data_IF_767447400032
#
_entry.id   IF_767447400032
#
_cell.length_a   1.000
_cell.length_b   1.000
_cell.length_c   1.000
_cell.angle_alpha   90.00
_cell.angle_beta   90.00
_cell.angle_gamma   90.00
#
_symmetry.space_group_name_H-M   'P 1'
#
loop_
_entity.id
_entity.type
_entity.pdbx_description
1 polymer ?
#
# COMPACT_ATOMS: atom_id res chain seq x y z
N UNK A 1 -5.76 6.36 -13.65
CA UNK A 1 -4.46 6.50 -13.99
C UNK A 1 -3.54 5.66 -12.97
N UNK A 2 -2.23 5.31 -13.74
CA UNK A 2 -1.63 4.10 -12.27
C UNK A 2 -0.87 4.96 -12.17
N UNK A 3 -0.48 4.86 -10.82
CA UNK A 3 0.27 5.70 -9.80
C UNK A 3 0.95 5.15 -9.20
N UNK A 4 1.97 5.22 -8.53
CA UNK A 4 3.42 5.33 -8.03
C UNK A 4 3.20 4.88 -6.74
N UNK A 5 2.96 3.59 -5.88
CA UNK A 5 2.24 3.53 -4.07
C UNK A 5 3.70 4.22 -3.42
N UNK A 6 5.04 3.76 -3.92
CA UNK A 6 6.03 4.14 -2.87
C UNK A 6 6.41 6.20 -3.15
N UNK A 7 5.63 6.35 -4.61
CA UNK A 7 5.72 8.12 -4.92
C UNK A 7 4.49 8.49 -4.12
N UNK A 8 3.54 8.14 -3.69
CA UNK A 8 2.35 8.72 -3.07
C UNK A 8 2.77 8.93 -1.47
N UNK A 9 3.80 8.14 -1.11
CA UNK A 9 3.90 7.83 0.62
C UNK A 9 4.85 9.12 0.30
N UNK A 10 4.44 9.86 1.47
CA UNK A 10 5.39 11.20 1.69
C UNK A 10 4.56 12.58 1.06
N UNK A 11 3.44 12.08 0.15
CA UNK A 11 2.95 13.02 -0.53
C UNK A 11 2.29 13.79 0.27
N UNK A 12 2.16 15.69 0.08
CA UNK A 12 0.92 15.98 0.83
C UNK A 12 -0.55 15.82 0.37
N UNK A 13 -1.56 16.27 1.57
CA UNK A 13 -2.96 15.86 1.21
C UNK A 13 -3.40 17.05 1.54
N UNK A 14 -4.54 17.45 0.40
CA UNK A 14 -4.67 19.27 0.77
C UNK A 14 -6.52 18.61 0.63
N UNK A 15 -6.84 19.36 2.02
CA UNK A 15 -8.31 19.76 2.48
C UNK A 15 -9.12 20.62 1.63
N UNK A 16 -10.30 20.56 1.58
CA UNK A 16 -11.09 21.93 1.06
C UNK A 16 -10.38 23.25 1.24
N UNK A 17 -10.12 23.33 2.13
CA UNK A 17 -9.48 24.47 3.25
C UNK A 17 -8.09 24.73 3.01
N UNK A 18 -7.23 23.86 3.35
CA UNK A 18 -5.92 24.06 3.39
C UNK A 18 -5.02 22.59 3.00
N UNK A 19 -3.81 22.91 2.84
CA UNK A 19 -2.41 21.62 2.80
C UNK A 19 -2.86 21.29 4.14
N UNK A 20 -2.94 19.98 4.81
CA UNK A 20 -3.23 19.32 5.77
C UNK A 20 -2.64 18.25 5.59
N UNK A 21 -1.55 17.58 6.04
CA UNK A 21 0.07 17.01 6.61
C UNK A 21 -0.01 15.83 5.50
N UNK A 22 0.51 14.81 5.37
CA UNK A 22 0.99 14.29 4.27
C UNK A 22 0.59 12.62 4.71
N UNK A 23 0.71 11.63 3.88
CA UNK A 23 0.50 10.14 3.35
C UNK A 23 1.66 9.26 4.04
N UNK A 24 1.75 8.69 4.70
CA UNK A 24 2.25 7.84 5.36
C UNK A 24 2.05 6.28 5.02
N UNK A 25 1.02 6.11 4.76
CA UNK A 25 1.24 4.16 3.85
C UNK A 25 -0.15 4.07 3.38
N UNK A 26 -0.23 2.95 2.46
CA UNK A 26 -1.72 2.46 2.26
C UNK A 26 -1.88 1.46 2.54
N UNK A 27 -2.94 1.28 3.03
CA UNK A 27 -4.11 -0.43 3.70
C UNK A 27 -4.86 -0.77 2.37
N UNK A 28 -4.62 -2.30 2.04
CA UNK A 28 -5.23 -2.44 1.04
C UNK A 28 -5.54 -4.29 1.65
N UNK A 29 -6.24 -4.39 0.65
CA UNK A 29 -6.95 -5.78 1.15
C UNK A 29 -6.72 -7.06 -0.18
N UNK A 30 -5.55 -8.19 0.34
CA UNK A 30 -4.80 -8.70 -0.06
C UNK A 30 -5.41 -9.89 -1.17
N UNK A 31 -6.76 -10.21 -0.75
CA UNK A 31 -7.96 -11.06 -1.52
C UNK A 31 -8.24 -10.27 -2.92
N UNK A 32 -8.41 -8.93 -3.07
CA UNK A 32 -9.43 -8.19 -3.64
C UNK A 32 -8.55 -7.02 -4.40
N UNK A 33 -7.07 -7.05 -3.91
CA UNK A 33 -6.18 -5.86 -4.34
C UNK A 33 -6.56 -4.60 -4.20
N UNK A 34 -7.60 -4.32 -3.34
CA UNK A 34 -8.77 -3.18 -3.41
C UNK A 34 -7.85 -2.06 -1.84
N UNK A 35 -7.88 -0.79 -2.35
CA UNK A 35 -7.21 0.06 -1.78
C UNK A 35 -8.27 0.39 0.09
N UNK A 36 -7.80 0.08 0.94
CA UNK A 36 -8.99 0.42 1.93
C UNK A 36 -8.58 2.00 2.95
N UNK A 37 -7.56 2.00 3.22
CA UNK A 37 -7.45 3.25 3.68
C UNK A 37 -5.97 3.82 3.28
N UNK A 38 -6.56 5.27 3.14
CA UNK A 38 -5.10 5.89 3.09
C UNK A 38 -4.67 6.50 4.57
N UNK A 39 -3.39 5.91 5.32
CA UNK A 39 -2.98 6.50 6.09
C UNK A 39 -1.97 8.08 6.31
N UNK A 40 -2.70 9.00 6.95
CA UNK A 40 -2.07 10.02 7.14
C UNK A 40 -1.98 10.37 8.35
N UNK A 41 -0.85 11.44 8.30
CA UNK A 41 -0.14 11.94 9.61
C UNK A 41 -0.40 13.14 9.02
N UNK A 42 -1.31 13.99 10.51
CA UNK A 42 -1.97 15.13 10.22
C UNK A 42 -1.10 16.12 11.01
N UNK A 43 0.39 16.01 11.17
CA UNK A 43 1.38 17.49 11.52
C UNK A 43 1.05 17.91 12.95
N UNK A 44 1.49 18.52 12.64
CA UNK A 44 1.45 20.10 14.40
C UNK A 44 0.64 20.61 14.48
N UNK A 45 -0.18 20.93 15.48
CA UNK A 45 0.32 20.46 16.68
C UNK A 45 -0.16 19.07 17.41
N UNK A 46 0.78 18.76 18.07
CA UNK A 46 0.68 17.33 19.27
C UNK A 46 -0.55 17.42 19.79
N UNK A 47 -0.77 16.00 20.02
CA UNK A 47 0.12 14.94 19.34
C UNK A 47 -0.36 14.67 18.22
N UNK A 48 0.81 14.18 17.50
CA UNK A 48 1.06 13.51 16.06
C UNK A 48 0.03 12.93 16.10
N UNK A 49 -1.04 12.58 15.45
CA UNK A 49 -1.57 11.67 15.04
C UNK A 49 -1.56 11.12 14.00
N UNK A 50 -1.99 9.83 13.27
CA UNK A 50 -2.23 9.33 12.25
C UNK A 50 -3.91 8.61 12.14
N UNK A 51 -4.42 9.09 10.44
CA UNK A 51 -5.84 8.73 10.55
C UNK A 51 -6.15 8.31 9.43
N UNK A 52 -7.21 7.39 9.36
CA UNK A 52 -7.64 6.39 8.06
C UNK A 52 -8.74 7.48 7.25
N UNK A 53 -8.11 7.57 6.07
CA UNK A 53 -8.88 8.15 4.96
C UNK A 53 -9.67 6.94 4.13
N UNK A 54 -10.62 7.18 3.80
CA UNK A 54 -11.23 6.12 3.22
C UNK A 54 -10.81 6.40 1.47
N UNK A 55 -10.99 5.58 0.66
CA UNK A 55 -10.77 6.51 -0.84
C UNK A 55 -11.50 7.01 -1.40
N UNK A 56 -13.52 7.06 -0.82
CA UNK A 56 -14.11 7.42 -1.55
C UNK A 56 -13.82 8.96 -0.80
N UNK A 57 -13.17 9.74 0.19
CA UNK A 57 -12.72 11.00 0.44
C UNK A 57 -11.72 11.41 0.25
N UNK A 58 -11.20 10.85 -1.07
CA UNK A 58 -10.15 10.92 -2.14
C UNK A 58 -10.86 12.04 -2.91
N UNK A 59 -10.49 13.17 -3.62
CA UNK A 59 -10.94 13.85 -4.87
C UNK A 59 -10.22 13.30 -6.06
N UNK A 60 -8.86 13.80 -5.74
CA UNK A 60 -8.03 13.11 -6.92
C UNK A 60 -6.51 12.85 -6.40
N UNK A 61 -5.87 12.89 -7.41
CA UNK A 61 -4.51 12.25 -7.28
C UNK A 61 -3.79 13.39 -8.38
N UNK A 62 -2.89 14.40 -8.17
CA UNK A 62 -2.62 15.37 -9.11
C UNK A 62 -1.16 14.83 -9.96
N UNK A 63 -0.19 14.74 -10.96
CA UNK A 63 0.45 14.73 -11.58
C UNK A 63 1.81 14.18 -10.21
N UNK A 64 2.07 15.11 -9.78
CA UNK A 64 2.94 15.44 -8.46
C UNK A 64 2.80 14.18 -7.33
N UNK A 65 1.24 13.49 -7.42
CA UNK A 65 1.47 13.30 -6.18
C UNK A 65 0.54 13.72 -4.91
N UNK A 66 0.16 14.72 -5.10
CA UNK A 66 -0.84 15.46 -4.20
C UNK A 66 -1.97 14.88 -4.44
N UNK A 67 -2.65 14.77 -3.26
CA UNK A 67 -3.84 13.98 -2.59
C UNK A 67 -4.78 15.12 -2.22
N UNK A 68 -5.62 15.37 -3.33
CA UNK A 68 -6.70 16.63 -2.82
C UNK A 68 -8.04 15.43 -2.03
N UNK A 69 -8.48 16.01 -1.04
CA UNK A 69 -9.56 15.23 -0.35
C UNK A 69 -10.77 16.24 -0.49
N UNK A 70 -12.14 15.45 -0.35
CA UNK A 70 -13.51 16.22 0.12
C UNK A 70 -14.16 16.71 1.34
N UNK A 71 -12.77 16.62 2.08
CA UNK A 71 -13.30 16.84 3.59
C UNK A 71 -12.61 18.05 3.99
N UNK A 72 -12.96 18.66 4.48
CA UNK A 72 -12.03 19.89 5.56
C UNK A 72 -11.88 19.40 6.72
N UNK A 73 -10.77 20.08 7.03
CA UNK A 73 -9.55 19.24 8.02
C UNK A 73 -10.48 19.38 9.65
N UNK A 74 -11.12 19.70 10.24
CA UNK A 74 -11.79 19.40 11.07
C UNK A 74 -13.12 17.89 10.70
N UNK A 75 -13.24 17.66 9.58
CA UNK A 75 -13.85 16.24 9.53
C UNK A 75 -12.88 15.31 9.65
N UNK A 76 -11.64 15.51 8.65
CA UNK A 76 -10.23 14.62 8.88
C UNK A 76 -9.66 14.11 10.62
N UNK A 77 -9.89 15.39 11.09
CA UNK A 77 -9.16 15.44 12.65
C UNK A 77 -10.82 14.45 13.49
N UNK A 78 -11.77 14.20 12.99
CA UNK A 78 -12.84 13.21 13.20
C UNK A 78 -12.98 11.87 13.01
N UNK A 79 -11.25 11.75 11.83
CA UNK A 79 -11.57 10.46 11.40
C UNK A 79 -10.64 9.41 12.31
N UNK A 80 -11.43 8.13 12.29
CA UNK A 80 -10.19 6.63 13.01
C UNK A 80 -8.81 7.29 13.33
N UNK A 81 -8.52 6.55 14.09
CA UNK A 81 -6.79 6.62 14.48
C UNK A 81 -6.33 5.60 13.39
N UNK A 82 -5.44 5.33 13.10
CA UNK A 82 -4.37 4.42 12.10
C UNK A 82 -4.61 3.06 13.22
N UNK A 83 -5.05 2.97 14.81
CA UNK A 83 -4.87 1.94 15.42
C UNK A 83 -6.74 1.31 15.03
N UNK A 84 -7.19 2.00 15.01
CA UNK A 84 -8.55 1.40 15.00
C UNK A 84 -8.30 0.32 13.79
N UNK A 85 -8.07 0.11 12.80
CA UNK A 85 -7.95 -0.57 11.92
C UNK A 85 -6.29 -1.58 11.73
N UNK A 86 -5.98 -2.46 12.01
CA UNK A 86 -4.86 -2.88 12.11
C UNK A 86 -4.13 -3.58 10.85
N UNK A 87 -3.45 -3.28 9.94
CA UNK A 87 -3.03 -4.88 9.51
C UNK A 87 -2.26 -5.80 9.84
N UNK A 88 -2.38 -7.02 9.27
CA UNK A 88 -1.62 -8.10 9.72
C UNK A 88 -0.77 -8.45 10.59
N UNK A 89 0.41 -7.46 10.30
CA UNK A 89 1.61 -7.69 10.49
C UNK A 89 1.93 -6.98 12.38
N UNK A 90 0.67 -5.76 12.71
CA UNK A 90 0.73 -5.60 13.69
C UNK A 90 -0.07 -6.33 14.72
N UNK A 91 -1.46 -7.24 14.34
CA UNK A 91 -2.10 -7.87 14.83
C UNK A 91 -1.23 -8.57 15.84
N UNK A 92 0.01 -9.25 15.63
CA UNK A 92 0.40 -10.22 16.26
C UNK A 92 1.42 -9.86 17.39
N UNK A 93 1.57 -8.41 17.80
CA UNK A 93 2.30 -8.21 18.52
C UNK A 93 1.20 -7.51 20.07
N UNK A 94 -0.02 -7.68 19.90
CA UNK A 94 -0.84 -8.06 20.84
C UNK A 94 -0.96 -9.25 21.62
N UNK A 95 -1.08 -9.01 23.10
CA UNK A 95 -2.32 -9.67 24.06
C UNK A 95 -3.53 -9.91 23.57
N UNK A 96 -4.03 -10.67 23.91
CA UNK A 96 -5.55 -11.36 23.63
C UNK A 96 -6.54 -10.22 24.40
N UNK A 97 -6.56 -9.36 23.72
CA UNK A 97 -7.78 -8.44 23.99
C UNK A 97 -8.71 -8.44 22.61
N UNK A 98 -9.05 -9.43 22.61
CA UNK A 98 -10.31 -9.60 21.70
C UNK A 98 -10.48 -9.10 20.42
N UNK A 99 -10.11 -8.12 19.69
CA UNK A 99 -10.26 -7.90 18.21
C UNK A 99 -9.30 -8.17 17.78
N UNK A 100 -9.70 -9.60 16.90
CA UNK A 100 -9.61 -10.15 15.31
C UNK A 100 -9.60 -8.79 14.27
N UNK A 101 -8.08 -8.22 14.31
CA UNK A 101 -8.19 -7.17 13.00
C UNK A 101 -8.62 -8.19 11.61
N UNK A 102 -8.74 -7.09 10.38
CA UNK A 102 -8.66 -8.01 9.13
C UNK A 102 -7.88 -8.97 8.84
N UNK A 103 -8.04 -9.91 8.85
CA UNK A 103 -6.65 -11.21 8.32
C UNK A 103 -6.17 -10.87 6.83
N UNK A 104 -6.91 -9.65 6.55
CA UNK A 104 -6.34 -9.46 4.58
C UNK A 104 -5.75 -7.92 4.68
N UNK A 105 -6.00 -6.96 5.58
CA UNK A 105 -5.46 -6.20 5.47
C UNK A 105 -3.81 -5.82 5.25
N UNK A 106 -3.24 -5.29 4.34
CA UNK A 106 -1.89 -5.27 4.34
C UNK A 106 -1.68 -3.67 4.61
N UNK A 107 -0.30 -3.77 5.10
CA UNK A 107 0.54 -2.43 4.56
C UNK A 107 1.17 -2.25 3.37
N UNK A 108 1.09 -1.27 2.47
CA UNK A 108 2.10 -0.94 1.22
C UNK A 108 3.11 -1.05 2.17
N UNK A 109 4.19 -0.98 3.12
CA UNK A 109 4.77 -0.36 3.45
C UNK A 109 6.06 -1.20 3.58
N UNK A 110 4.86 -2.07 4.25
CA UNK A 110 5.58 -3.57 4.59
C UNK A 110 5.51 -4.87 3.41
N UNK A 111 4.53 -4.48 2.55
CA UNK A 111 4.63 -5.09 0.97
C UNK A 111 5.78 -5.03 0.32
N UNK A 112 6.11 -3.32 0.64
CA UNK A 112 7.41 -3.28 -0.40
C UNK A 112 8.75 -3.50 0.54
N UNK A 113 9.78 -4.12 -0.44
CA UNK A 113 11.00 -4.91 0.13
C UNK A 113 10.87 -5.88 0.64
N UNK A 114 9.47 -6.91 0.41
CA UNK A 114 9.59 -8.41 0.98
C UNK A 114 10.16 -9.20 -0.53
N UNK A 115 10.79 -10.40 -0.22
CA UNK A 115 11.33 -11.08 -1.19
C UNK A 115 10.31 -11.30 -1.95
N UNK A 116 10.75 -11.80 -3.24
CA UNK A 116 10.07 -12.61 -4.29
C UNK A 116 10.31 -13.77 -4.47
N UNK A 117 9.11 -14.73 -4.27
CA UNK A 117 9.16 -16.23 -4.29
C UNK A 117 8.49 -16.50 -5.58
N UNK A 118 8.53 -16.98 -7.03
CA UNK A 118 8.31 -17.36 -8.39
C UNK A 118 8.13 -18.75 -7.61
N UNK A 119 7.29 -19.69 -8.78
CA UNK A 119 7.47 -20.92 -8.59
C UNK A 119 8.58 -22.17 -8.83
N UNK A 120 9.51 -22.08 -9.42
CA UNK A 120 10.69 -22.42 -9.61
C UNK A 120 12.11 -21.39 -8.63
N UNK A 121 11.73 -20.79 -8.02
CA UNK A 121 13.01 -20.09 -7.12
C UNK A 121 12.77 -18.67 -6.88
N UNK A 122 13.46 -17.69 -6.15
CA UNK A 122 13.41 -16.12 -5.50
C UNK A 122 13.83 -15.50 -7.28
N UNK A 123 13.12 -14.55 -7.07
CA UNK A 123 12.70 -13.25 -8.37
C UNK A 123 13.63 -12.24 -7.80
N UNK A 124 13.44 -11.84 -6.82
CA UNK A 124 14.14 -10.78 -6.48
C UNK A 124 13.28 -10.12 -5.41
N UNK A 125 12.78 -8.79 -4.94
CA UNK A 125 11.93 -7.64 -3.94
C UNK A 125 10.89 -7.14 -5.08
N UNK A 126 9.69 -6.91 -3.93
CA UNK A 126 8.65 -6.26 -4.35
C UNK A 126 9.51 -4.46 -4.60
N UNK A 127 9.60 -3.67 -5.34
CA UNK A 127 10.37 -2.60 -5.46
C UNK A 127 8.95 -1.40 -5.53
N UNK A 128 7.80 -1.48 -5.60
CA UNK A 128 6.14 -0.72 -5.74
C UNK A 128 5.04 -1.70 -5.75
N UNK A 129 4.06 -0.69 -5.67
CA UNK A 129 3.06 -1.22 -5.67
C UNK A 129 2.29 -0.02 -6.82
N UNK A 130 1.01 -0.33 -7.78
CA UNK A 130 0.53 0.79 -8.34
C UNK A 130 -1.15 0.41 -8.30
N UNK A 131 -1.49 1.80 -7.95
CA UNK A 131 -3.20 2.04 -8.04
C UNK A 131 -3.24 2.52 -8.95
N UNK A 132 -4.41 2.22 -9.11
CA UNK A 132 -5.25 3.00 -10.22
C UNK A 132 -6.31 3.95 -9.23
N UNK A 133 -6.04 4.79 -9.60
CA UNK A 133 -7.18 6.32 -9.25
C UNK A 133 -8.83 5.82 -9.49
N UNK A 134 -9.08 5.03 -10.65
CA UNK A 134 -10.50 5.07 -11.00
C UNK A 134 -11.36 3.85 -10.63
N UNK A 135 -10.37 3.26 -9.61
CA UNK A 135 -11.37 2.09 -8.96
C UNK A 135 -10.26 1.98 -7.68
N UNK A 136 -9.89 2.44 -7.49
CA UNK A 136 -8.84 1.85 -6.02
C UNK A 136 -8.30 1.11 -5.96
N UNK A 137 -8.00 -0.10 -7.16
CA UNK A 137 -7.32 -1.43 -7.17
C UNK A 137 -5.66 -1.10 -7.15
N UNK A 138 -5.11 -2.04 -6.93
CA UNK A 138 -3.83 -2.02 -6.96
C UNK A 138 -3.60 -3.31 -8.11
N UNK A 139 -3.48 -3.47 -9.54
CA UNK A 139 -3.75 -4.07 -10.68
C UNK A 139 -1.90 -4.87 -10.58
N UNK A 140 -1.01 -4.10 -10.10
CA UNK A 140 0.43 -4.73 -10.20
C UNK A 140 1.15 -4.13 -9.23
N UNK A 141 1.87 -5.49 -9.08
CA UNK A 141 3.41 -5.00 -8.33
C UNK A 141 4.70 -4.87 -9.38
N UNK A 142 5.12 -4.32 -9.06
CA UNK A 142 6.48 -3.78 -9.44
C UNK A 142 7.57 -4.61 -8.81
N UNK A 143 8.45 -5.70 -9.31
CA UNK A 143 9.23 -6.21 -8.77
C UNK A 143 11.03 -5.87 -9.38
N UNK A 144 11.74 -5.68 -8.56
CA UNK A 144 13.18 -5.30 -8.74
C UNK A 144 14.12 -6.71 -8.57
N UNK A 145 14.30 -7.69 -9.67
CA UNK A 145 14.98 -8.42 -10.23
C UNK A 145 16.07 -8.66 -9.51
N UNK A 146 17.25 -7.36 -9.20
CA UNK A 146 17.58 -7.34 -8.23
C UNK A 146 19.47 -8.18 -9.45
N UNK A 147 19.79 -9.16 -9.13
CA UNK A 147 20.87 -9.94 -9.64
C UNK A 147 20.97 -10.54 -10.73
N UNK A 148 19.43 -11.07 -11.08
CA UNK A 148 19.20 -12.27 -12.10
C UNK A 148 19.15 -11.25 -13.54
N UNK A 149 19.10 -9.65 -13.39
CA UNK A 149 18.85 -8.86 -14.51
C UNK A 149 19.24 -7.67 -14.13
N UNK A 150 20.01 -7.22 -14.14
CA UNK A 150 20.67 -5.88 -12.71
C UNK A 150 20.13 -4.48 -13.51
N UNK A 151 19.43 -3.73 -12.42
CA UNK A 151 18.18 -2.35 -12.97
C UNK A 151 17.45 -2.76 -13.78
N UNK A 152 16.98 -4.57 -13.98
CA UNK A 152 15.41 -4.37 -14.59
C UNK A 152 14.40 -5.03 -13.18
N UNK A 153 13.38 -3.59 -13.67
CA UNK A 153 12.15 -3.70 -12.67
C UNK A 153 11.23 -4.57 -13.92
N UNK A 154 10.09 -5.50 -13.05
CA UNK A 154 8.87 -6.14 -14.26
C UNK A 154 8.18 -5.44 -13.45
N UNK A 155 6.84 -5.82 -14.23
CA UNK A 155 5.35 -5.15 -13.61
C UNK A 155 4.81 -6.40 -13.98
N UNK A 156 4.37 -7.00 -12.80
CA UNK A 156 3.47 -8.60 -12.71
C UNK A 156 2.27 -8.47 -12.14
N UNK A 157 1.17 -8.75 -12.63
CA UNK A 157 -0.70 -8.40 -12.10
C UNK A 157 -0.59 -9.38 -11.25
N UNK A 158 -1.43 -8.22 -9.83
CA UNK A 158 -1.63 -8.54 -8.64
C UNK A 158 -2.64 -9.90 -8.25
N UNK A 159 -2.88 -10.42 -9.56
CA UNK A 159 -3.80 -11.44 -9.80
C UNK A 159 -3.00 -12.35 -9.52
N UNK A 160 -1.66 -12.70 -9.86
CA UNK A 160 -0.27 -13.87 -10.07
C UNK A 160 -0.09 -13.85 -8.93
N UNK A 161 -0.17 -12.96 -7.23
CA UNK A 161 0.13 -13.06 -6.38
C UNK A 161 -0.57 -14.47 -5.88
N UNK A 162 -0.08 -15.36 -4.96
CA UNK A 162 -0.93 -16.40 -4.60
C UNK A 162 -1.15 -16.20 -2.87
N UNK A 163 0.24 -15.78 -2.45
CA UNK A 163 0.28 -15.67 -1.33
C UNK A 163 1.40 -14.36 -0.45
N UNK A 164 0.72 -13.62 0.60
CA UNK A 164 1.47 -12.97 1.09
C UNK A 164 2.29 -13.00 2.33
N UNK A 165 3.13 -13.69 2.72
CA UNK A 165 3.49 -14.35 4.06
C UNK A 165 4.13 -13.26 4.56
N UNK A 166 3.91 -12.10 5.82
CA UNK A 166 4.21 -11.36 6.45
C UNK A 166 5.48 -11.69 7.92
N UNK A 167 4.85 -12.84 7.95
CA UNK A 167 6.29 -13.56 8.84
C UNK A 167 7.86 -13.55 7.79
N UNK A 168 7.60 -14.39 7.30
CA UNK A 168 8.65 -14.60 6.38
C UNK A 168 8.77 -13.34 5.34
N UNK A 169 8.66 -12.21 5.38
CA UNK A 169 8.68 -10.89 4.19
C UNK A 169 8.75 -11.87 2.88
N UNK A 170 7.76 -12.67 2.33
CA UNK A 170 7.92 -13.38 0.94
C UNK A 170 6.78 -12.90 0.48
N UNK A 171 6.82 -12.39 -0.65
CA UNK A 171 5.16 -12.59 -1.97
C UNK A 171 5.35 -13.45 -2.49
N UNK A 172 4.84 -14.97 -2.67
CA UNK A 172 4.96 -15.71 -3.55
C UNK A 172 3.78 -15.83 -4.45
N UNK A 173 4.16 -16.21 -5.99
CA UNK A 173 3.58 -15.73 -7.53
C UNK A 173 3.42 -17.36 -7.72
N UNK A 174 2.53 -17.48 -8.38
CA UNK A 174 2.06 -18.42 -9.12
C UNK A 174 2.60 -18.08 -10.76
N UNK A 175 4.01 -17.80 -10.67
CA UNK A 175 4.19 -17.87 -12.02
C UNK A 175 5.47 -18.25 -11.82
N UNK A 176 6.06 -18.89 -13.05
CA UNK A 176 7.47 -19.14 -13.08
C UNK A 176 8.31 -18.61 -13.58
N UNK A 177 9.65 -18.20 -13.09
CA UNK A 177 10.69 -16.79 -13.70
C UNK A 177 10.63 -16.42 -14.72
N UNK A 178 10.40 -17.76 -15.72
CA UNK A 178 10.95 -17.31 -17.37
C UNK A 178 9.17 -16.59 -18.36
N UNK A 179 8.61 -16.95 -17.22
CA UNK A 179 7.13 -16.51 -17.90
C UNK A 179 7.29 -14.53 -17.30
N UNK A 180 7.57 -14.66 -16.20
CA UNK A 180 7.70 -13.28 -16.03
C UNK A 180 8.61 -12.19 -16.39
N UNK A 181 9.72 -13.14 -16.84
CA UNK A 181 11.01 -12.19 -17.56
C UNK A 181 10.92 -12.24 -18.99
N UNK A 182 9.94 -12.86 -19.62
CA UNK A 182 9.77 -12.85 -21.11
C UNK A 182 9.55 -11.28 -21.67
N UNK A 183 9.53 -11.20 -22.74
CA UNK A 183 9.37 -9.48 -22.87
C UNK A 183 7.93 -9.44 -23.81
N UNK A 184 7.73 -8.63 -23.18
CA UNK A 184 5.65 -8.11 -23.59
C UNK A 184 5.94 -7.72 -24.90
#
# INVERSE_FOLDING_TARGET
MLHSVKALRGSAIVAQDERFGFVVDLYFDDRTWTLRYVVLDTGRPMPQRSVLLEPASIASIDPGGTLSVRLARKQIEKKPDWLAERPVYLQHDMTPTGHRGDGHLRSSEIVMGCSVQALDGSLGHVADLLLDERDWTLPCIVIDTGHWLPGRRVRVAAASVGEIDWIGRKVHLALEREAILAPV
#
